data_IF_715332556037
#
_entry.id   IF_715332556037
#
_cell.length_a   1.000
_cell.length_b   1.000
_cell.length_c   1.000
_cell.angle_alpha   90.00
_cell.angle_beta   90.00
_cell.angle_gamma   90.00
#
_symmetry.space_group_name_H-M   'P 1'
#
loop_
_entity.id
_entity.type
_entity.pdbx_description
1 polymer ?
#
# COMPACT_ATOMS: atom_id res chain seq x y z
N UNK A 1 31.73 0.06 -0.71
CA UNK A 1 30.64 0.41 0.08
C UNK A 1 29.46 -0.68 0.61
N UNK A 2 29.36 -1.66 -0.02
CA UNK A 2 28.69 -3.22 0.20
C UNK A 2 28.82 -3.33 1.83
N UNK A 3 30.23 -3.15 2.43
CA UNK A 3 30.70 -3.96 3.34
C UNK A 3 29.94 -3.60 5.13
N UNK A 4 29.68 -2.43 5.13
CA UNK A 4 29.71 -2.17 6.67
C UNK A 4 28.05 -2.34 6.90
N UNK A 5 27.32 -2.28 6.24
CA UNK A 5 25.71 -2.66 6.09
C UNK A 5 25.12 -3.82 6.13
N UNK A 6 26.24 -4.49 5.11
CA UNK A 6 26.02 -6.36 5.60
C UNK A 6 26.85 -6.71 6.63
N UNK A 7 27.92 -5.98 7.22
CA UNK A 7 28.51 -6.68 7.99
C UNK A 7 27.45 -6.06 9.39
N UNK A 8 26.91 -5.21 9.58
CA UNK A 8 25.89 -4.79 10.52
C UNK A 8 24.68 -5.29 10.63
N UNK A 9 24.31 -5.28 9.48
CA UNK A 9 22.76 -5.55 9.49
C UNK A 9 22.30 -7.50 8.91
N UNK A 10 21.11 -7.43 9.45
CA UNK A 10 20.84 -9.22 9.32
C UNK A 10 20.39 -9.00 8.10
N UNK A 11 21.19 -10.34 7.56
CA UNK A 11 21.00 -10.69 6.22
C UNK A 11 19.08 -11.12 5.39
N UNK A 12 18.43 -10.21 5.82
CA UNK A 12 16.73 -10.41 5.47
C UNK A 12 16.36 -9.91 4.05
N UNK A 13 17.06 -9.35 3.44
CA UNK A 13 16.99 -8.77 1.84
C UNK A 13 18.27 -9.02 1.12
N UNK A 14 17.21 -9.66 0.08
CA UNK A 14 18.63 -10.02 -1.12
C UNK A 14 18.22 -8.18 -1.96
N UNK A 15 19.77 -7.27 -1.32
CA UNK A 15 20.18 -6.27 -1.95
C UNK A 15 20.03 -6.02 -3.55
N UNK A 16 19.69 -5.20 -4.45
CA UNK A 16 20.30 -4.69 -5.44
C UNK A 16 21.70 -4.28 -5.56
N UNK A 17 22.80 -4.46 -6.60
CA UNK A 17 24.10 -3.45 -6.40
C UNK A 17 24.08 -2.23 -6.58
N UNK A 18 23.57 -1.49 -6.14
CA UNK A 18 22.95 0.17 -5.92
C UNK A 18 22.97 0.89 -4.63
N UNK A 19 24.01 1.28 -4.68
CA UNK A 19 24.36 2.66 -3.29
C UNK A 19 23.74 3.83 -3.67
N UNK A 20 22.25 3.56 -3.26
CA UNK A 20 21.42 4.96 -3.49
C UNK A 20 22.06 5.87 -2.56
N UNK A 21 22.62 7.32 -2.99
CA UNK A 21 23.06 8.21 -2.21
C UNK A 21 22.01 9.48 -2.21
N UNK A 22 20.92 9.77 -3.28
CA UNK A 22 20.39 11.07 -3.41
C UNK A 22 19.07 10.52 -4.64
N UNK A 23 18.10 11.05 -4.07
CA UNK A 23 16.54 10.94 -4.92
C UNK A 23 16.07 12.07 -5.00
N UNK A 24 15.63 12.23 -6.53
CA UNK A 24 14.44 13.77 -7.01
C UNK A 24 13.47 12.81 -8.07
N UNK A 25 12.01 12.97 -7.72
CA UNK A 25 11.04 13.12 -8.51
C UNK A 25 11.20 11.29 -8.82
N UNK A 26 11.40 10.65 -10.26
CA UNK A 26 11.70 9.49 -10.31
C UNK A 26 12.94 8.62 -10.48
N UNK A 27 14.07 9.73 -9.48
CA UNK A 27 15.36 9.19 -9.90
C UNK A 27 16.01 8.65 -8.88
N UNK A 28 16.61 7.70 -8.93
CA UNK A 28 17.49 7.04 -8.00
C UNK A 28 19.55 8.03 -8.63
N UNK A 29 19.99 8.82 -7.50
CA UNK A 29 21.43 8.67 -7.89
C UNK A 29 22.26 7.96 -6.92
N UNK A 30 23.72 7.33 -7.38
CA UNK A 30 24.82 6.76 -6.97
C UNK A 30 25.64 7.58 -6.36
N UNK A 31 26.76 7.20 -5.49
CA UNK A 31 28.05 7.55 -5.47
C UNK A 31 28.86 7.69 -6.50
N UNK A 32 28.52 7.25 -7.40
CA UNK A 32 29.58 7.08 -8.74
C UNK A 32 29.08 7.35 -10.06
N UNK A 33 27.88 8.32 -9.68
CA UNK A 33 27.21 9.54 -10.52
C UNK A 33 26.09 8.70 -11.16
N UNK A 34 26.33 7.30 -11.09
CA UNK A 34 24.75 6.89 -11.89
C UNK A 34 23.75 6.84 -11.47
N UNK A 35 22.70 7.15 -12.46
CA UNK A 35 21.43 8.01 -12.19
C UNK A 35 20.08 6.70 -12.98
N UNK A 36 19.50 6.47 -11.76
CA UNK A 36 18.28 5.01 -12.16
C UNK A 36 17.26 5.73 -12.08
N UNK A 37 16.14 5.43 -12.98
CA UNK A 37 14.67 5.61 -13.13
C UNK A 37 14.46 4.40 -11.98
N UNK A 38 13.63 4.72 -10.82
CA UNK A 38 13.05 3.87 -10.20
C UNK A 38 11.29 4.09 -10.71
N UNK A 39 11.16 2.93 -11.00
CA UNK A 39 9.64 2.47 -11.54
C UNK A 39 9.18 1.71 -10.04
N UNK A 40 9.63 1.47 -8.94
CA UNK A 40 9.32 0.83 -8.19
C UNK A 40 9.33 1.24 -6.79
N UNK A 41 9.77 2.55 -6.39
CA UNK A 41 9.32 3.98 -5.75
C UNK A 41 9.45 3.07 -4.04
N UNK A 42 10.55 2.21 -3.81
CA UNK A 42 10.62 1.79 -2.71
C UNK A 42 10.18 1.07 -2.19
N UNK A 43 9.31 -0.18 -2.66
CA UNK A 43 7.69 -0.89 -2.82
C UNK A 43 6.74 0.00 -2.88
N UNK A 44 6.70 0.72 -3.85
CA UNK A 44 5.60 2.21 -3.50
C UNK A 44 5.24 3.40 -2.42
N UNK A 45 6.71 3.38 -2.15
CA UNK A 45 6.87 4.19 -0.59
C UNK A 45 7.22 5.56 -0.93
N UNK A 46 7.86 5.84 -2.06
CA UNK A 46 8.06 7.32 -2.82
C UNK A 46 7.00 8.09 -3.42
N UNK A 47 5.57 8.34 -2.86
CA UNK A 47 4.27 8.43 -3.97
C UNK A 47 4.13 9.70 -4.35
N UNK A 48 4.87 10.84 -3.96
CA UNK A 48 5.18 11.78 -4.55
C UNK A 48 5.95 12.74 -4.99
N UNK A 49 7.11 11.20 -5.04
CA UNK A 49 8.77 11.26 -5.64
C UNK A 49 9.75 11.36 -4.74
N UNK A 50 10.88 10.88 -4.68
CA UNK A 50 11.84 11.01 -3.94
C UNK A 50 11.90 12.59 -3.96
N UNK A 51 12.18 12.76 -2.58
CA UNK A 51 12.78 14.64 -1.93
C UNK A 51 11.79 15.70 -2.72
N UNK A 52 10.33 15.24 -2.50
CA UNK A 52 9.66 16.13 -2.87
C UNK A 52 9.82 17.74 -2.40
N UNK A 53 9.83 18.57 -2.98
CA UNK A 53 10.54 19.79 -2.53
C UNK A 53 9.13 20.20 -1.44
N UNK A 54 7.71 20.00 -1.19
CA UNK A 54 6.44 20.43 -0.27
C UNK A 54 7.01 19.97 0.69
N UNK A 55 6.93 18.35 0.76
CA UNK A 55 7.28 17.45 1.57
C UNK A 55 8.19 17.60 2.43
N UNK A 56 9.85 17.90 1.75
CA UNK A 56 11.11 18.36 2.41
C UNK A 56 11.13 19.32 3.52
N UNK A 57 10.25 20.68 2.64
CA UNK A 57 10.09 21.91 3.45
C UNK A 57 9.30 21.57 4.83
N UNK A 58 7.89 20.78 4.91
CA UNK A 58 7.09 20.38 6.06
C UNK A 58 7.86 19.95 7.41
N UNK A 59 8.88 19.25 6.58
CA UNK A 59 9.53 17.86 7.37
C UNK A 59 10.40 19.06 8.02
N UNK A 60 11.35 19.87 7.08
CA UNK A 60 12.11 21.25 7.66
C UNK A 60 11.55 21.41 8.87
N UNK A 61 10.39 22.35 8.83
CA UNK A 61 9.99 23.35 9.56
C UNK A 61 9.59 22.31 11.06
N UNK A 62 8.79 21.54 10.52
CA UNK A 62 8.33 20.61 11.50
C UNK A 62 9.62 20.10 13.18
N UNK A 63 10.55 19.67 12.04
CA UNK A 63 11.77 19.55 13.07
C UNK A 63 12.89 20.05 13.78
N UNK A 64 12.19 21.67 13.28
CA UNK A 64 12.77 22.50 14.06
C UNK A 64 11.55 22.95 15.17
N UNK A 65 10.58 22.81 15.12
CA UNK A 65 9.41 23.28 16.17
C UNK A 65 8.97 22.06 17.15
N UNK A 66 8.74 20.92 16.93
CA UNK A 66 8.58 19.79 17.81
C UNK A 66 8.53 18.38 16.94
N UNK A 67 9.92 17.68 17.52
CA UNK A 67 9.55 16.65 16.42
C UNK A 67 8.82 15.75 17.17
N UNK A 68 8.60 15.33 18.34
CA UNK A 68 7.81 14.50 18.82
C UNK A 68 6.59 14.78 20.11
N UNK A 69 6.12 14.67 20.63
CA UNK A 69 5.29 14.38 22.00
C UNK A 69 3.24 13.22 21.66
N UNK A 70 3.95 12.54 22.62
CA UNK A 70 2.50 11.38 22.79
C UNK A 70 1.06 11.78 22.75
N UNK A 71 0.54 10.93 22.11
CA UNK A 71 -1.11 11.17 22.29
C UNK A 71 -1.88 11.79 23.64
N UNK A 72 -1.29 12.12 24.72
CA UNK A 72 -1.48 12.59 25.73
C UNK A 72 -1.83 13.85 26.18
N UNK A 73 -1.27 14.63 24.65
CA UNK A 73 -1.67 16.21 24.50
C UNK A 73 -2.09 16.49 23.37
N UNK A 74 -2.79 17.58 22.66
CA UNK A 74 -3.31 17.90 21.64
C UNK A 74 -2.31 18.50 20.54
N UNK A 75 -2.16 17.75 19.31
CA UNK A 75 -1.43 18.51 18.28
C UNK A 75 -2.24 19.59 17.27
N UNK A 76 -2.17 20.80 17.06
CA UNK A 76 -2.53 20.87 15.28
C UNK A 76 -1.79 20.34 14.39
N UNK A 77 -0.95 19.41 14.31
CA UNK A 77 -0.38 18.90 13.48
C UNK A 77 -1.05 17.62 13.21
N UNK A 78 -1.05 17.13 14.31
CA UNK A 78 -2.17 15.83 14.06
C UNK A 78 -3.51 15.97 14.09
N UNK A 79 -4.06 17.16 14.18
CA UNK A 79 -5.69 17.39 13.89
C UNK A 79 -5.75 17.71 12.48
N UNK A 80 -5.01 18.51 11.57
CA UNK A 80 -4.63 18.68 10.79
C UNK A 80 -4.37 17.56 9.69
N UNK A 81 -3.64 17.22 9.62
CA UNK A 81 -3.14 15.24 9.13
C UNK A 81 -4.81 14.57 9.21
N UNK A 82 -5.49 14.40 10.39
CA UNK A 82 -6.54 14.01 10.59
C UNK A 82 -7.70 14.29 9.87
N UNK A 83 -7.81 15.35 9.99
CA UNK A 83 -9.19 16.31 8.51
C UNK A 83 -8.78 16.02 7.66
N UNK A 84 -7.18 16.55 7.03
CA UNK A 84 -6.67 16.36 5.41
C UNK A 84 -7.25 14.79 5.30
N UNK A 85 -6.38 13.74 6.05
CA UNK A 85 -7.15 12.53 5.83
C UNK A 85 -8.60 12.32 5.51
N UNK A 86 -9.49 12.39 6.80
CA UNK A 86 -10.84 11.94 6.66
C UNK A 86 -11.30 12.61 5.54
N UNK A 87 -10.84 14.30 4.89
CA UNK A 87 -11.77 14.94 3.81
C UNK A 87 -11.74 14.27 2.31
N UNK A 88 -10.74 13.65 1.97
CA UNK A 88 -10.19 13.02 1.34
C UNK A 88 -10.68 11.60 0.89
N UNK A 89 -10.95 11.05 2.41
CA UNK A 89 -12.12 9.73 2.02
C UNK A 89 -13.25 9.20 2.09
N UNK A 90 -13.29 8.18 1.35
CA UNK A 90 -15.08 8.46 1.05
C UNK A 90 -16.08 8.55 2.64
N UNK A 91 -16.89 9.20 2.28
CA UNK A 91 -17.70 10.29 3.24
C UNK A 91 -18.25 9.46 4.50
N UNK A 92 -18.74 8.27 4.43
CA UNK A 92 -18.29 7.41 5.55
C UNK A 92 -17.82 6.57 6.65
N UNK A 93 -16.22 7.30 6.01
CA UNK A 93 -14.92 6.89 6.63
C UNK A 93 -14.77 7.79 7.80
N UNK A 94 -14.64 8.31 8.78
CA UNK A 94 -15.08 9.71 9.52
C UNK A 94 -14.08 9.90 10.69
N UNK A 95 -13.33 8.65 11.26
CA UNK A 95 -12.54 8.55 12.45
C UNK A 95 -10.85 8.12 11.55
N UNK A 96 -9.57 8.61 12.24
CA UNK A 96 -8.46 7.86 12.11
C UNK A 96 -7.88 7.53 13.17
N UNK A 97 -7.15 6.72 13.39
CA UNK A 97 -6.59 5.78 13.98
C UNK A 97 -4.81 5.74 13.72
N UNK A 98 -3.60 6.79 13.71
CA UNK A 98 -2.61 6.79 13.67
C UNK A 98 -1.46 5.67 14.38
N UNK A 99 -0.65 5.35 13.41
CA UNK A 99 0.35 4.50 13.86
C UNK A 99 1.73 4.27 13.12
N UNK A 100 2.53 3.43 13.19
CA UNK A 100 3.89 3.61 11.99
C UNK A 100 3.97 2.48 10.80
N UNK A 101 2.86 2.04 11.12
CA UNK A 101 3.24 1.23 9.70
C UNK A 101 2.08 0.14 9.03
N UNK A 102 2.59 -0.55 8.02
CA UNK A 102 0.73 -0.76 7.42
C UNK A 102 0.62 -2.58 8.59
N UNK A 103 1.68 -2.76 8.77
CA UNK A 103 1.52 -4.37 9.54
C UNK A 103 0.57 -3.60 10.87
N UNK A 104 0.81 -3.10 11.40
CA UNK A 104 -0.06 -1.97 12.50
C UNK A 104 -1.33 -1.63 12.53
N UNK A 105 -1.33 -1.36 11.30
CA UNK A 105 -2.44 -0.56 11.08
C UNK A 105 -3.51 -2.19 10.49
N UNK A 106 -2.94 -2.92 9.57
CA UNK A 106 -3.77 -3.95 9.49
C UNK A 106 -4.43 -4.65 11.32
N UNK A 107 -3.18 -4.93 11.86
CA UNK A 107 -2.95 -5.43 13.37
C UNK A 107 -4.43 -5.01 14.38
N UNK A 108 -4.77 -3.47 13.83
CA UNK A 108 -5.38 -2.23 14.52
C UNK A 108 -6.57 -2.74 14.23
N UNK A 109 -6.65 -2.91 12.66
CA UNK A 109 -7.90 -2.65 12.32
C UNK A 109 -8.76 -4.60 12.11
N UNK A 110 -7.88 -5.80 12.11
CA UNK A 110 -8.67 -6.78 12.70
C UNK A 110 -8.87 -6.64 14.42
N UNK A 111 -8.31 -5.95 15.02
CA UNK A 111 -8.26 -5.89 16.75
C UNK A 111 -9.96 -5.43 16.62
N UNK A 112 -9.77 -3.82 16.00
CA UNK A 112 -11.06 -3.10 15.85
C UNK A 112 -12.26 -4.08 15.30
N UNK A 113 -12.67 -4.67 14.65
CA UNK A 113 -13.00 -5.64 13.73
C UNK A 113 -13.34 -6.69 15.30
N UNK A 114 -12.66 -7.53 15.96
CA UNK A 114 -13.23 -8.51 16.76
C UNK A 114 -13.71 -7.84 17.92
N UNK A 115 -13.32 -6.58 18.52
CA UNK A 115 -13.53 -5.88 19.42
C UNK A 115 -15.37 -5.32 19.07
N UNK A 116 -15.75 -4.82 17.77
CA UNK A 116 -16.56 -4.05 17.51
C UNK A 116 -17.78 -5.20 17.48
N UNK A 117 -17.28 -6.83 16.72
CA UNK A 117 -18.20 -7.38 16.72
C UNK A 117 -18.51 -9.16 17.62
N UNK A 118 -17.42 -8.61 19.01
CA UNK A 118 -17.18 -9.45 20.03
C UNK A 118 -17.01 -11.09 19.28
N UNK A 119 -16.25 -11.23 17.98
CA UNK A 119 -16.50 -12.57 17.22
C UNK A 119 -14.48 -12.33 16.99
N UNK A 120 -13.84 -13.55 16.53
CA UNK A 120 -13.04 -14.05 16.75
C UNK A 120 -11.97 -14.13 15.80
N UNK A 121 -12.79 -14.79 14.60
CA UNK A 121 -12.23 -15.43 13.15
C UNK A 121 -12.26 -14.15 12.15
N UNK A 122 -11.07 -14.01 11.37
CA UNK A 122 -10.91 -13.04 10.18
C UNK A 122 -10.56 -13.85 8.87
N UNK A 123 -11.39 -13.87 7.83
CA UNK A 123 -11.36 -14.55 6.57
C UNK A 123 -10.15 -13.64 5.71
N UNK A 124 -9.51 -14.15 4.90
CA UNK A 124 -8.40 -13.51 3.97
C UNK A 124 -8.10 -14.44 3.35
N UNK A 125 -7.67 -13.56 2.09
CA UNK A 125 -7.56 -14.52 0.95
C UNK A 125 -6.23 -15.06 0.56
N UNK A 126 -5.88 -16.33 -0.41
CA UNK A 126 -5.13 -16.80 -1.09
C UNK A 126 -4.34 -16.19 -1.56
N UNK A 127 -2.93 -15.60 -1.54
CA UNK A 127 -2.10 -14.98 -2.39
C UNK A 127 -1.80 -13.15 -1.48
N UNK A 128 -2.80 -13.08 -0.39
CA UNK A 128 -2.39 -11.85 0.40
C UNK A 128 -1.71 -11.68 1.15
N UNK A 129 -1.27 -10.64 1.47
CA UNK A 129 -0.22 -10.02 2.08
C UNK A 129 -0.15 -8.86 3.03
N UNK A 130 -0.47 -8.69 4.08
CA UNK A 130 -0.98 -7.83 5.42
C UNK A 130 -0.03 -7.74 6.03
N UNK A 131 1.07 -8.38 5.94
CA UNK A 131 2.65 -7.80 7.36
C UNK A 131 3.14 -9.00 7.75
N UNK A 132 4.39 -8.41 8.42
CA UNK A 132 5.34 -9.70 8.94
C UNK A 132 4.83 -9.33 10.73
N UNK A 133 4.27 -8.95 11.03
CA UNK A 133 4.15 -9.10 12.73
C UNK A 133 3.65 -10.19 13.11
N UNK A 134 2.62 -10.92 14.13
CA UNK A 134 2.32 -11.92 14.82
C UNK A 134 1.00 -12.00 14.19
N UNK A 135 -0.04 -11.28 14.33
CA UNK A 135 -1.28 -11.30 13.72
C UNK A 135 -1.42 -11.02 12.00
N UNK A 136 -0.69 -10.11 11.85
CA UNK A 136 -0.70 -9.61 10.23
C UNK A 136 0.15 -10.86 9.20
N UNK A 137 0.99 -11.45 9.87
CA UNK A 137 1.45 -13.01 9.41
C UNK A 137 0.93 -14.08 9.12
N UNK A 138 -0.22 -13.69 10.40
CA UNK A 138 -1.24 -15.06 10.01
C UNK A 138 -2.24 -14.83 9.27
N UNK A 139 -2.40 -13.62 8.86
CA UNK A 139 -3.48 -13.27 8.05
C UNK A 139 -2.89 -13.68 6.52
N UNK A 140 -1.37 -13.31 6.36
CA UNK A 140 -1.03 -13.19 5.20
C UNK A 140 -1.29 -14.79 4.41
N UNK A 141 -1.81 -15.04 3.43
CA UNK A 141 -1.54 -16.69 2.90
C UNK A 141 -0.96 -15.93 1.22
N UNK A 142 0.42 -15.74 1.49
CA UNK A 142 0.89 -15.93 0.33
C UNK A 142 2.28 -16.66 0.55
N UNK A 143 2.28 -18.09 0.36
CA UNK A 143 3.26 -18.72 0.00
C UNK A 143 4.57 -19.07 1.33
N UNK A 144 5.38 -18.94 1.02
CA UNK A 144 6.70 -18.99 2.51
C UNK A 144 6.27 -17.99 3.60
N UNK A 145 5.34 -17.04 3.20
CA UNK A 145 5.56 -15.91 4.08
C UNK A 145 4.44 -17.09 5.85
N UNK A 146 3.35 -17.57 5.19
CA UNK A 146 2.91 -18.15 6.63
C UNK A 146 3.60 -19.07 7.59
N UNK A 147 4.58 -19.82 6.66
CA UNK A 147 5.66 -20.91 7.23
C UNK A 147 6.31 -20.50 7.93
N UNK A 148 7.00 -19.19 7.82
CA UNK A 148 8.05 -18.52 8.33
C UNK A 148 7.22 -17.89 9.92
N UNK A 149 6.35 -17.43 9.38
CA UNK A 149 5.48 -17.18 10.67
C UNK A 149 4.93 -17.91 12.17
N UNK A 150 5.05 -19.06 11.56
CA UNK A 150 4.84 -20.26 12.88
C UNK A 150 5.62 -20.28 14.48
N UNK A 151 4.62 -20.55 15.44
CA UNK A 151 3.36 -20.53 15.25
C UNK A 151 2.31 -19.30 14.95
N UNK A 152 1.55 -19.93 14.04
CA UNK A 152 0.19 -18.34 13.97
C UNK A 152 -0.62 -18.16 14.59
N UNK A 153 -0.91 -16.84 14.99
CA UNK A 153 -2.40 -16.81 16.24
C UNK A 153 -3.43 -18.06 15.07
N UNK A 154 -4.31 -17.95 16.06
CA UNK A 154 -5.37 -19.14 15.99
C UNK A 154 -6.47 -18.11 14.74
N UNK A 155 -7.46 -18.32 14.16
CA UNK A 155 -8.31 -17.89 13.55
C UNK A 155 -8.78 -17.35 12.19
N UNK A 156 -7.35 -17.38 11.60
CA UNK A 156 -7.25 -17.28 10.34
C UNK A 156 -7.82 -17.65 9.16
N UNK A 157 -8.82 -17.57 8.40
CA UNK A 157 -9.23 -18.57 7.50
C UNK A 157 -8.84 -17.84 6.41
N UNK A 158 -8.52 -19.09 5.43
CA UNK A 158 -8.13 -18.85 4.08
C UNK A 158 -9.05 -19.08 3.05
N UNK A 159 -9.43 -18.05 2.32
CA UNK A 159 -10.72 -17.87 1.04
C UNK A 159 -9.98 -17.62 -0.12
N UNK A 160 -10.26 -18.46 -1.18
CA UNK A 160 -9.93 -17.83 -2.69
C UNK A 160 -10.11 -16.70 -3.29
N UNK A 161 -9.58 -15.96 -3.54
CA UNK A 161 -9.85 -14.21 -3.53
C UNK A 161 -10.23 -14.48 -5.50
N UNK A 162 -11.58 -13.66 -5.44
CA UNK A 162 -12.28 -13.65 -6.24
C UNK A 162 -13.59 -14.60 -6.39
N UNK A 163 -13.36 -15.64 -5.64
CA UNK A 163 -14.33 -16.42 -5.37
C UNK A 163 -15.59 -15.83 -4.24
N UNK A 164 -16.83 -16.02 -4.43
CA UNK A 164 -17.49 -15.38 -3.45
C UNK A 164 -17.91 -16.40 -2.91
N UNK A 165 -18.60 -17.63 -3.36
CA UNK A 165 -18.73 -18.69 -2.89
C UNK A 165 -18.16 -19.62 -1.51
N UNK A 166 -16.30 -19.70 -1.86
CA UNK A 166 -15.82 -20.00 -0.75
C UNK A 166 -15.89 -18.92 0.14
N UNK A 167 -16.14 -17.54 0.63
CA UNK A 167 -16.72 -16.86 1.21
C UNK A 167 -17.27 -17.16 2.08
N UNK A 168 -18.44 -17.19 1.75
CA UNK A 168 -19.79 -17.65 1.87
C UNK A 168 -20.05 -19.10 3.16
N UNK A 169 -18.68 -19.87 2.23
CA UNK A 169 -19.29 -21.40 3.10
C UNK A 169 -17.81 -21.19 4.56
N UNK A 170 -17.00 -19.90 4.64
CA UNK A 170 -16.77 -19.72 5.67
C UNK A 170 -17.22 -18.76 6.66
N UNK A 171 -18.22 -17.79 5.96
CA UNK A 171 -18.58 -17.12 6.95
C UNK A 171 -19.66 -17.01 7.81
N UNK A 172 -19.07 -17.78 8.63
CA UNK A 172 -20.43 -17.95 9.80
C UNK A 172 -20.50 -17.43 11.24
N UNK A 173 -21.64 -17.58 12.06
CA UNK A 173 -21.43 -16.49 13.36
C UNK A 173 -20.29 -16.06 14.12
N UNK A 174 -18.98 -16.97 14.04
CA UNK A 174 -17.86 -16.59 14.72
C UNK A 174 -16.88 -15.90 13.82
N UNK A 175 -17.10 -15.02 12.88
CA UNK A 175 -16.20 -14.59 11.69
C UNK A 175 -16.48 -12.60 12.73
N UNK A 176 -15.44 -12.58 12.71
CA UNK A 176 -15.41 -10.50 12.68
C UNK A 176 -15.08 -9.71 11.59
N UNK A 177 -14.41 -10.33 10.63
CA UNK A 177 -14.22 -9.55 9.50
C UNK A 177 -13.44 -10.18 8.39
N UNK A 178 -13.74 -9.81 7.24
CA UNK A 178 -13.38 -10.51 5.89
C UNK A 178 -12.43 -9.19 5.76
N UNK A 179 -11.34 -9.14 5.28
CA UNK A 179 -10.00 -8.28 4.77
C UNK A 179 -9.31 -9.03 3.64
N UNK A 180 -8.70 -8.17 3.06
CA UNK A 180 -8.65 -7.92 1.79
C UNK A 180 -7.14 -6.51 1.27
N UNK A 181 -6.48 -6.91 0.19
CA UNK A 181 -5.99 -5.87 -0.99
C UNK A 181 -6.93 -6.00 -1.83
N UNK A 182 -7.07 -4.89 -2.28
CA UNK A 182 -8.62 -5.01 -3.41
C UNK A 182 -7.64 -5.11 -4.74
N UNK A 183 -5.93 -5.01 -4.94
CA UNK A 183 -5.30 -5.34 -5.63
C UNK A 183 -4.44 -6.64 -4.93
N UNK A 184 -4.04 -7.45 -5.32
CA UNK A 184 -2.62 -8.44 -4.56
C UNK A 184 -2.02 -7.94 -4.97
N UNK A 185 -0.83 -7.12 -5.25
CA UNK A 185 0.29 -6.79 -5.77
C UNK A 185 1.28 -7.82 -5.60
N UNK A 186 1.75 -8.45 -4.32
CA UNK A 186 2.49 -9.60 -4.37
C UNK A 186 2.62 -11.30 -5.01
N UNK A 187 1.12 -11.10 -5.03
CA UNK A 187 0.63 -11.98 -5.94
C UNK A 187 0.71 -12.03 -7.70
N UNK A 188 1.33 -10.82 -8.06
CA UNK A 188 1.40 -10.91 -9.70
C UNK A 188 0.37 -9.91 -9.67
N UNK A 189 -0.15 -8.82 -8.71
CA UNK A 189 -0.96 -7.56 -9.04
C UNK A 189 -2.56 -8.22 -9.47
N UNK A 190 -2.56 -9.06 -8.84
CA UNK A 190 -4.51 -9.58 -9.45
C UNK A 190 -5.40 -8.80 -8.14
N UNK A 191 -6.53 -8.40 -9.59
CA UNK A 191 -7.57 -7.70 -9.04
C UNK A 191 -8.87 -8.74 -9.13
N UNK A 192 -9.76 -8.54 -8.50
CA UNK A 192 -11.02 -9.44 -8.64
C UNK A 192 -11.91 -8.72 -9.47
N UNK A 193 -12.88 -8.85 -10.33
CA UNK A 193 -14.25 -8.66 -10.78
C UNK A 193 -14.95 -7.60 -10.11
N UNK A 194 -15.59 -6.31 -10.82
CA UNK A 194 -16.33 -5.83 -9.74
C UNK A 194 -17.68 -6.13 -8.95
N UNK A 195 -18.13 -7.56 -9.67
CA UNK A 195 -19.16 -7.93 -8.78
C UNK A 195 -18.85 -9.04 -7.62
N UNK A 196 -17.62 -8.91 -7.28
CA UNK A 196 -17.30 -10.16 -6.48
C UNK A 196 -17.17 -8.74 -5.17
N UNK A 197 -16.45 -7.88 -5.39
CA UNK A 197 -16.63 -6.33 -4.30
C UNK A 197 -17.94 -6.13 -3.97
N UNK A 198 -18.96 -6.10 -4.65
CA UNK A 198 -20.22 -5.71 -4.47
C UNK A 198 -21.20 -7.27 -3.68
N UNK A 199 -20.84 -8.41 -3.80
CA UNK A 199 -21.15 -9.60 -3.10
C UNK A 199 -20.39 -9.58 -1.85
N UNK A 200 -19.20 -8.93 -2.02
CA UNK A 200 -18.51 -9.22 -0.35
C UNK A 200 -19.19 -8.10 0.75
N UNK A 201 -19.69 -6.76 0.26
CA UNK A 201 -20.20 -5.80 0.90
C UNK A 201 -21.60 -6.02 1.48
N UNK A 202 -22.38 -6.75 0.55
CA UNK A 202 -23.72 -7.55 0.66
C UNK A 202 -23.70 -8.30 1.59
N UNK A 203 -22.39 -9.87 1.72
CA UNK A 203 -22.64 -10.27 2.79
C UNK A 203 -21.96 -10.03 4.01
N UNK A 204 -21.08 -9.17 3.91
CA UNK A 204 -20.92 -8.36 5.06
C UNK A 204 -22.25 -7.55 6.03
N UNK A 205 -22.56 -7.17 5.04
CA UNK A 205 -23.94 -6.35 5.68
C UNK A 205 -25.05 -7.49 6.01
N UNK A 206 -25.31 -8.23 5.58
CA UNK A 206 -26.15 -9.41 6.01
C UNK A 206 -25.87 -10.10 7.06
N UNK A 207 -24.66 -10.57 7.21
CA UNK A 207 -23.97 -11.20 8.40
C UNK A 207 -23.47 -10.42 9.51
N UNK A 208 -23.38 -8.97 9.40
CA UNK A 208 -22.66 -8.36 10.57
C UNK A 208 -21.19 -8.35 10.88
N UNK A 209 -20.71 -9.07 9.65
CA UNK A 209 -19.07 -8.88 9.73
C UNK A 209 -18.51 -7.61 9.03
N UNK A 210 -17.31 -7.01 9.74
CA UNK A 210 -16.69 -6.30 9.40
C UNK A 210 -15.73 -6.11 7.97
N UNK A 211 -15.73 -5.40 6.79
CA UNK A 211 -15.16 -5.09 6.11
C UNK A 211 -14.01 -4.32 5.80
N UNK A 212 -13.07 -5.15 5.84
CA UNK A 212 -11.65 -4.09 5.72
C UNK A 212 -10.84 -4.08 4.65
N UNK A 213 -10.73 -3.17 4.18
CA UNK A 213 -9.56 -3.12 2.58
C UNK A 213 -8.18 -2.62 3.44
N UNK A 214 -7.56 -3.82 2.73
CA UNK A 214 -6.01 -3.10 3.11
C UNK A 214 -5.56 -2.31 1.64
N UNK A 215 -5.46 -0.95 1.84
CA UNK A 215 -5.00 -0.03 0.80
C UNK A 215 -3.73 0.39 1.33
N UNK A 216 -2.79 -0.04 1.71
CA UNK A 216 -1.50 0.61 2.10
C UNK A 216 -0.67 -0.21 1.16
N UNK A 217 -1.13 -0.07 -0.31
CA UNK A 217 -0.64 0.05 -1.49
C UNK A 217 -1.38 0.36 -2.68
N UNK A 218 -2.46 0.52 -2.49
CA UNK A 218 -3.75 0.90 -3.86
C UNK A 218 -3.90 2.40 -2.93
N UNK A 219 -4.27 2.53 -1.72
CA UNK A 219 -4.37 4.17 -1.68
C UNK A 219 -3.51 5.15 -1.77
N UNK A 220 -3.82 6.41 -1.34
CA UNK A 220 -2.90 7.39 -1.19
C UNK A 220 -2.49 7.63 -2.93
N UNK A 221 -3.54 7.88 -3.89
CA UNK A 221 -3.37 8.27 -5.68
C UNK A 221 -2.72 7.07 -6.16
N UNK A 222 -2.43 6.06 -5.96
CA UNK A 222 -1.64 4.59 -6.55
C UNK A 222 -2.81 4.24 -7.85
N UNK A 223 -3.85 3.97 -7.66
CA UNK A 223 -5.05 3.74 -8.80
C UNK A 223 -5.11 4.91 -9.35
N UNK A 224 -4.89 5.73 -9.34
CA UNK A 224 -5.25 7.39 -10.18
C UNK A 224 -6.88 8.25 -9.69
N UNK A 225 -7.01 7.03 -8.43
CA UNK A 225 -8.24 7.88 -7.34
C UNK A 225 -7.26 8.00 -5.73
N UNK A 226 -7.92 8.91 -4.81
CA UNK A 226 -7.49 8.58 -3.55
C UNK A 226 -7.44 7.20 -3.05
N UNK A 227 -8.24 6.70 -2.95
CA UNK A 227 -8.21 5.13 -2.72
C UNK A 227 -9.52 4.33 -3.67
N UNK A 228 -9.17 2.99 -3.19
CA UNK A 228 -9.83 2.08 -4.32
C UNK A 228 -11.16 2.11 -3.66
N UNK A 229 -11.26 2.46 -2.25
CA UNK A 229 -12.78 2.33 -1.47
C UNK A 229 -13.45 3.42 -2.74
N UNK A 230 -14.91 2.81 -3.00
CA UNK A 230 -15.68 4.25 -3.46
C UNK A 230 -15.26 4.37 -4.68
N UNK A 231 -14.37 3.73 -5.71
CA UNK A 231 -13.73 3.69 -7.06
C UNK A 231 -14.79 2.63 -7.91
N UNK A 232 -15.35 3.12 -9.18
CA UNK A 232 -15.93 2.60 -10.31
C UNK A 232 -14.89 1.24 -10.24
N UNK A 233 -13.87 1.14 -10.49
CA UNK A 233 -13.13 -0.64 -10.05
C UNK A 233 -13.70 -1.23 -8.99
N UNK A 234 -13.97 -0.55 -7.93
CA UNK A 234 -13.95 -1.22 -6.80
C UNK A 234 -15.65 -1.33 -6.77
N UNK A 235 -16.55 -0.98 -7.88
CA UNK A 235 -18.32 -0.88 -7.68
C UNK A 235 -18.65 -0.15 -6.73
N UNK A 236 -17.77 1.12 -6.56
CA UNK A 236 -18.09 1.79 -5.36
C UNK A 236 -18.42 1.38 -4.29
N UNK A 237 -17.84 0.21 -3.50
CA UNK A 237 -17.82 -0.19 -2.46
C UNK A 237 -17.25 0.13 -1.33
N UNK A 238 -17.55 0.75 -0.32
CA UNK A 238 -16.87 1.53 1.05
C UNK A 238 -16.81 0.42 1.88
N UNK A 239 -15.68 -0.10 2.57
CA UNK A 239 -15.46 -0.75 3.81
C UNK A 239 -15.83 -0.09 4.76
N UNK A 240 -15.78 -0.77 5.93
CA UNK A 240 -16.09 -0.28 7.20
C UNK A 240 -14.37 0.28 8.10
N UNK A 241 -13.56 -0.15 7.52
CA UNK A 241 -12.43 -0.36 7.54
C UNK A 241 -11.10 0.32 6.04
N UNK A 242 -10.62 1.37 6.12
CA UNK A 242 -9.05 1.21 5.38
C UNK A 242 -8.63 1.31 5.61
N UNK A 243 -7.00 0.40 5.74
CA UNK A 243 -6.09 0.64 6.53
C UNK A 243 -5.03 1.29 5.21
N UNK A 244 -3.93 1.94 6.12
CA UNK A 244 -3.00 2.81 5.07
C UNK A 244 -1.63 2.85 5.51
N UNK A 245 -0.16 2.90 4.60
CA UNK A 245 1.17 2.99 4.79
C UNK A 245 1.52 3.66 4.15
N UNK A 246 2.89 3.30 3.90
CA UNK A 246 3.87 3.29 2.25
C UNK A 246 3.65 4.72 1.55
N UNK A 247 2.62 5.26 0.76
CA UNK A 247 2.73 6.29 0.10
C UNK A 247 2.40 7.59 1.03
N UNK A 248 1.52 7.15 2.04
CA UNK A 248 0.66 8.47 3.04
C UNK A 248 1.81 9.31 3.73
N UNK A 249 2.77 8.76 3.91
CA UNK A 249 4.15 9.50 4.40
C UNK A 249 5.55 9.68 3.96
N UNK A 250 5.37 9.38 1.97
CA UNK A 250 6.23 9.83 1.04
C UNK A 250 7.93 9.22 1.72
N UNK A 251 7.53 8.06 2.72
CA UNK A 251 9.09 7.60 3.51
C UNK A 251 9.17 7.98 4.37
N UNK A 252 8.32 8.76 4.81
CA UNK A 252 8.60 9.05 6.72
C UNK A 252 7.55 8.15 6.93
N UNK A 253 7.96 6.79 8.20
CA UNK A 253 6.87 5.93 8.71
C UNK A 253 6.58 6.14 9.23
N UNK A 254 4.83 6.06 9.00
CA UNK A 254 3.52 6.06 9.26
C UNK A 254 2.39 4.98 8.52
N UNK A 255 1.57 4.78 9.72
CA UNK A 255 0.31 4.01 9.11
C UNK A 255 -0.98 4.55 9.75
N UNK A 256 -1.90 4.30 9.22
CA UNK A 256 -3.31 4.87 9.39
C UNK A 256 -4.43 3.77 9.15
N UNK A 257 -5.75 4.06 10.07
CA UNK A 257 -6.47 3.07 9.82
C UNK A 257 -7.99 4.19 10.09
N UNK A 258 -8.80 4.62 8.79
CA UNK A 258 -9.90 4.86 8.85
C UNK A 258 -11.12 4.21 8.73
N UNK A 259 -11.83 5.11 9.60
CA UNK A 259 -13.34 3.61 10.34
C UNK A 259 -13.88 4.85 9.83
N UNK A 260 -15.54 3.85 9.77
CA UNK A 260 -16.59 4.60 9.89
C UNK A 260 -17.06 4.88 11.03
N UNK A 261 -18.33 5.49 11.47
CA UNK A 261 -19.15 5.71 12.80
C UNK A 261 -19.27 4.95 13.62
N UNK A 262 -19.70 3.29 12.83
CA UNK A 262 -20.42 2.39 14.01
C UNK A 262 -19.25 1.96 14.29
N UNK A 263 -17.92 1.40 14.09
CA UNK A 263 -16.97 0.96 14.54
C UNK A 263 -16.01 1.83 15.51
N UNK A 264 -15.83 3.25 14.91
CA UNK A 264 -15.30 4.14 16.15
C UNK A 264 -16.19 4.42 17.20
N UNK A 265 -17.30 4.46 16.88
CA UNK A 265 -18.12 4.22 18.71
C UNK A 265 -18.10 2.98 19.46
N UNK A 266 -17.69 1.94 19.23
CA UNK A 266 -16.97 1.12 20.05
C UNK A 266 -15.72 1.41 20.88
N UNK A 267 -14.58 2.11 20.31
CA UNK A 267 -13.65 2.28 20.66
C UNK A 267 -13.65 3.44 21.54
N UNK A 268 -13.20 2.95 22.69
CA UNK A 268 -12.81 3.38 23.98
C UNK A 268 -11.53 3.87 24.45
N UNK A 269 -11.30 4.72 25.34
CA UNK A 269 -10.36 5.37 26.10
C UNK A 269 -8.96 3.80 26.07
N UNK A 270 -8.23 3.61 25.88
CA UNK A 270 -6.85 2.83 26.24
C UNK A 270 -7.11 1.11 25.74
N UNK A 271 -8.22 1.13 24.56
CA UNK A 271 -8.72 -0.07 24.23
C UNK A 271 -7.33 0.06 22.75
N UNK A 272 -6.82 0.69 21.87
CA UNK A 272 -5.54 0.77 21.01
C UNK A 272 -4.89 2.14 21.48
N UNK A 273 -3.33 1.66 21.04
CA UNK A 273 -2.15 2.60 21.77
C UNK A 273 -1.47 2.25 21.04
N UNK A 274 -0.65 3.26 20.62
CA UNK A 274 0.55 3.85 20.25
C UNK A 274 1.63 4.56 21.02
N UNK A 275 2.87 4.63 21.28
CA UNK A 275 3.93 5.51 21.40
C UNK A 275 4.03 6.64 20.10
N UNK A 276 4.49 6.13 19.26
CA UNK A 276 4.93 7.12 17.83
C UNK A 276 3.98 7.44 17.17
N UNK A 277 3.10 6.57 16.92
CA UNK A 277 2.26 6.72 15.97
C UNK A 277 0.80 8.20 16.25
N UNK A 278 0.66 9.07 15.13
CA UNK A 278 0.49 10.39 15.32
C UNK A 278 1.68 11.78 16.07
N UNK A 279 2.53 10.86 15.51
CA UNK A 279 3.70 12.15 16.17
C UNK A 279 3.97 13.28 15.18
N UNK A 280 4.47 14.62 15.23
CA UNK A 280 4.13 15.46 14.95
C UNK A 280 4.81 15.80 13.55
N UNK A 281 6.32 14.99 13.50
CA UNK A 281 6.81 15.32 12.17
C UNK A 281 6.56 14.29 11.23
N UNK A 282 5.80 13.20 11.72
CA UNK A 282 5.09 11.88 10.58
C UNK A 282 3.17 12.76 10.06
N UNK A 283 2.89 13.66 10.80
CA UNK A 283 1.77 14.39 10.61
C UNK A 283 1.92 15.59 9.30
N UNK A 284 2.93 15.93 10.04
CA UNK A 284 3.42 16.95 9.22
C UNK A 284 4.15 16.50 7.69
N UNK A 285 4.64 15.28 7.61
CA UNK A 285 4.79 14.66 6.12
C UNK A 285 3.56 14.08 5.63
N UNK A 286 2.39 13.31 6.36
CA UNK A 286 0.97 13.32 6.08
C UNK A 286 0.30 14.68 5.36
N UNK A 287 0.56 15.44 5.82
CA UNK A 287 -0.45 16.65 5.17
C UNK A 287 0.36 16.94 4.22
N UNK A 288 1.33 17.32 4.23
CA UNK A 288 2.37 17.86 3.23
C UNK A 288 2.52 16.84 1.93
N UNK A 289 2.06 15.58 2.06
CA UNK A 289 2.12 14.31 1.43
C UNK A 289 0.60 14.91 0.24
N UNK A 290 -0.29 14.51 1.06
CA UNK A 290 -1.50 14.84 0.26
C UNK A 290 -2.01 16.03 -0.38
N UNK A 291 -1.32 17.36 0.31
CA UNK A 291 -1.30 18.64 -0.39
C UNK A 291 -0.70 18.23 -1.88
N UNK A 292 0.68 17.62 -1.61
CA UNK A 292 1.66 17.72 -2.86
C UNK A 292 0.61 16.59 -4.17
N UNK A 293 0.08 15.94 -3.95
CA UNK A 293 -0.51 14.74 -4.23
C UNK A 293 -1.46 15.83 -5.15
N UNK A 294 -2.57 16.93 -4.19
CA UNK A 294 -3.60 17.47 -4.62
C UNK A 294 -2.75 18.67 -5.77
N UNK A 295 -1.95 19.44 -5.20
CA UNK A 295 -2.02 20.60 -5.85
C UNK A 295 -0.77 20.32 -7.12
N UNK A 296 0.10 19.19 -7.20
CA UNK A 296 0.48 18.72 -8.82
C UNK A 296 -0.61 18.23 -9.47
N UNK A 297 -1.50 18.12 -8.98
CA UNK A 297 -2.50 16.76 -9.54
C UNK A 297 -2.55 14.92 -10.45
N UNK A 298 -1.57 14.91 -9.04
CA UNK A 298 -1.25 13.49 -9.08
C UNK A 298 -2.42 12.34 -9.82
N UNK A 299 -2.97 12.52 -9.49
CA UNK A 299 -3.96 11.39 -9.47
C UNK A 299 -4.38 11.51 -11.11
N UNK A 300 -4.64 12.76 -11.48
CA UNK A 300 -4.96 13.17 -13.25
C UNK A 300 -3.97 12.56 -13.91
N UNK A 301 -2.32 12.87 -13.29
CA UNK A 301 -1.14 12.40 -13.97
C UNK A 301 -1.10 11.12 -14.12
N UNK A 302 -1.44 10.18 -13.37
CA UNK A 302 -1.91 8.57 -12.92
C UNK A 302 -2.45 7.90 -14.01
N UNK A 303 -4.07 8.48 -13.87
CA UNK A 303 -4.25 8.44 -15.19
C UNK A 303 -3.80 8.33 -16.50
N UNK A 304 -3.94 9.77 -16.70
CA UNK A 304 -3.12 9.74 -18.07
C UNK A 304 -1.76 9.24 -18.37
N UNK A 305 -0.90 9.10 -17.77
CA UNK A 305 0.58 8.60 -17.71
C UNK A 305 0.06 6.57 -17.65
N UNK A 306 -1.03 6.23 -16.72
CA UNK A 306 -1.50 4.62 -17.34
C UNK A 306 -1.85 4.56 -18.51
N UNK A 307 -2.15 5.44 -19.15
CA UNK A 307 -3.23 4.98 -20.75
C UNK A 307 -2.17 4.76 -21.72
N UNK A 308 -1.40 6.11 -21.17
CA UNK A 308 0.18 6.19 -22.26
C UNK A 308 0.38 4.99 -22.06
N UNK A 309 0.94 4.88 -21.24
CA UNK A 309 1.89 3.06 -20.75
C UNK A 309 1.13 1.87 -21.28
N UNK A 310 0.40 1.81 -21.00
CA UNK A 310 -0.33 0.60 -21.87
C UNK A 310 -0.84 0.75 -23.08
N UNK A 311 -1.17 1.65 -23.81
CA UNK A 311 -0.55 1.65 -25.06
C UNK A 311 0.80 1.85 -25.74
N UNK A 312 1.75 2.10 -25.23
CA UNK A 312 2.79 1.66 -25.75
C UNK A 312 3.57 0.62 -25.20
N UNK A 313 2.91 -0.18 -24.14
CA UNK A 313 2.95 -1.79 -24.05
C UNK A 313 2.96 -2.74 -25.05
N UNK A 314 1.40 -2.25 -25.47
CA UNK A 314 0.95 -2.78 -26.52
C UNK A 314 2.27 -3.44 -27.51
N UNK A 315 2.65 -2.27 -28.00
CA UNK A 315 4.04 -2.01 -28.97
C UNK A 315 5.12 -3.26 -29.01
N UNK A 316 4.87 -3.61 -27.76
CA UNK A 316 5.99 -4.71 -27.20
C UNK A 316 6.09 -6.00 -27.56
N UNK A 317 6.17 -6.95 -28.24
CA UNK A 317 6.08 -7.98 -28.83
C UNK A 317 6.28 -9.28 -27.81
N UNK A 318 7.14 -8.54 -26.26
CA UNK A 318 7.14 -9.66 -25.44
C UNK A 318 6.27 -9.82 -24.13
N UNK A 319 4.94 -8.36 -24.46
CA UNK A 319 4.51 -8.32 -23.11
C UNK A 319 2.85 -9.08 -23.68
N UNK A 320 2.56 -10.12 -22.96
CA UNK A 320 1.35 -10.88 -22.71
C UNK A 320 -0.13 -9.41 -22.54
N UNK A 321 0.58 -9.73 -21.29
CA UNK A 321 -0.79 -8.65 -20.59
C UNK A 321 -0.27 -7.74 -19.24
N UNK A 322 -1.10 -6.48 -19.29
CA UNK A 322 -0.72 -5.66 -18.38
C UNK A 322 -2.55 -5.48 -17.56
N UNK A 323 -1.76 -6.24 -16.19
CA UNK A 323 -2.52 -6.36 -14.74
C UNK A 323 -2.46 -4.81 -13.97
N UNK A 324 -3.67 -4.67 -13.37
CA UNK A 324 -3.62 -3.78 -12.16
C UNK A 324 -4.08 -2.47 -12.80
N UNK A 325 -4.06 -1.46 -11.84
CA UNK A 325 -4.86 -0.28 -12.30
C UNK A 325 -3.76 1.38 -11.93
N UNK A 326 -4.02 1.99 -12.12
CA UNK A 326 -3.06 3.04 -11.98
C UNK A 326 -1.62 2.89 -12.18
N UNK A 327 -0.82 3.29 -11.00
CA UNK A 327 0.73 3.28 -10.88
C UNK A 327 0.96 1.33 -9.89
N UNK A 328 -0.24 0.61 -10.09
CA UNK A 328 0.14 -0.42 -9.51
C UNK A 328 0.18 -1.91 -10.62
N UNK A 329 0.55 -1.76 -11.46
CA UNK A 329 1.01 -3.01 -12.46
C UNK A 329 1.84 -3.80 -12.30
N UNK A 330 1.55 -5.14 -13.11
CA UNK A 330 1.83 -6.07 -13.59
C UNK A 330 1.97 -6.43 -14.35
N UNK A 331 3.24 -6.45 -15.28
CA UNK A 331 3.57 -6.92 -16.49
C UNK A 331 3.91 -8.08 -17.17
N UNK A 332 3.29 -8.68 -17.40
CA UNK A 332 3.35 -10.15 -17.56
C UNK A 332 3.85 -10.75 -18.88
N UNK A 333 4.70 -11.45 -19.27
CA UNK A 333 6.00 -11.93 -20.15
C UNK A 333 5.78 -13.31 -20.15
N UNK A 334 6.25 -13.76 -21.47
CA UNK A 334 6.80 -15.32 -22.16
C UNK A 334 8.00 -16.27 -20.93
N UNK A 335 8.74 -15.07 -20.67
CA UNK A 335 9.98 -15.14 -19.97
C UNK A 335 9.80 -15.42 -18.49
N UNK A 336 11.14 -15.63 -17.71
CA UNK A 336 10.75 -15.27 -15.71
C UNK A 336 10.95 -13.31 -16.26
N UNK A 337 9.92 -12.97 -15.37
CA UNK A 337 10.06 -11.62 -14.92
C UNK A 337 11.81 -11.07 -14.36
N UNK A 338 12.44 -12.01 -13.32
CA UNK A 338 13.45 -11.93 -13.20
C UNK A 338 14.59 -11.64 -13.78
N UNK A 339 14.19 -12.53 -15.22
CA UNK A 339 15.52 -12.08 -15.91
C UNK A 339 15.15 -10.19 -16.61
N UNK A 340 13.79 -10.26 -16.63
CA UNK A 340 13.48 -8.96 -17.43
C UNK A 340 14.07 -7.36 -16.81
N UNK A 341 14.09 -8.27 -15.33
CA UNK A 341 14.37 -7.08 -14.30
C UNK A 341 15.52 -7.16 -14.02
N UNK A 342 16.14 -8.07 -14.08
CA UNK A 342 17.96 -8.32 -14.44
C UNK A 342 18.40 -6.82 -15.80
N UNK A 343 17.59 -7.48 -16.85
CA UNK A 343 18.00 -6.85 -17.87
C UNK A 343 17.52 -5.48 -17.44
N UNK A 344 16.39 -4.62 -17.11
CA UNK A 344 16.06 -3.79 -16.97
C UNK A 344 17.06 -2.85 -16.03
N UNK A 345 17.75 -3.80 -14.84
CA UNK A 345 18.44 -3.22 -13.83
C UNK A 345 19.91 -2.40 -14.48
N UNK A 346 20.29 -3.58 -15.26
CA UNK A 346 21.38 -3.04 -16.00
C UNK A 346 21.38 -2.26 -17.23
N UNK A 347 20.23 -2.14 -17.69
CA UNK A 347 19.87 -0.61 -18.10
C UNK A 347 19.39 0.89 -17.49
N UNK A 348 19.89 0.86 -15.91
CA UNK A 348 19.51 1.51 -15.10
C UNK A 348 18.28 2.01 -14.78
N UNK A 349 17.11 1.25 -15.17
CA UNK A 349 15.94 1.07 -14.48
C UNK A 349 15.47 -0.10 -13.06
N UNK A 350 15.01 0.42 -12.44
CA UNK A 350 14.94 -0.11 -11.20
C UNK A 350 12.86 -0.31 -11.17
N UNK A 351 13.03 -1.92 -11.01
CA UNK A 351 11.94 -2.55 -10.99
C UNK A 351 11.42 -3.64 -9.95
N UNK A 352 10.04 -4.30 -9.77
CA UNK A 352 9.96 -5.15 -8.76
C UNK A 352 9.64 -6.31 -9.58
N UNK A 353 9.40 -7.49 -8.91
CA UNK A 353 9.12 -9.09 -9.28
C UNK A 353 8.26 -9.62 -8.16
N UNK A 354 7.18 -10.49 -8.87
CA UNK A 354 5.82 -11.08 -7.81
C UNK A 354 6.48 -12.00 -7.18
N UNK A 355 5.52 -12.88 -6.75
CA UNK A 355 5.13 -14.57 -6.46
C UNK A 355 4.90 -15.31 -7.36
N UNK A 356 4.23 -14.59 -8.37
CA UNK A 356 4.26 -15.11 -10.28
C UNK A 356 5.20 -15.02 -11.53
N UNK A 357 6.01 -15.99 -11.08
CA UNK A 357 7.47 -16.02 -12.02
C UNK A 357 7.54 -15.41 -13.48
N UNK A 358 5.88 -14.89 -13.77
CA UNK A 358 6.33 -14.46 -15.40
C UNK A 358 5.69 -12.96 -15.08
N UNK A 359 5.40 -11.99 -14.05
CA UNK A 359 5.07 -10.86 -13.83
C UNK A 359 5.77 -9.58 -12.77
N UNK A 360 5.93 -8.81 -13.52
CA UNK A 360 7.10 -7.78 -13.10
C UNK A 360 5.96 -6.97 -12.78
N UNK A 361 6.57 -6.27 -11.55
CA UNK A 361 5.58 -5.14 -11.28
C UNK A 361 6.29 -3.69 -11.31
N UNK A 362 4.93 -2.84 -11.32
CA UNK A 362 5.86 -1.27 -11.50
C UNK A 362 5.04 -0.72 -10.85
N UNK A 363 5.45 0.15 -9.88
CA UNK A 363 4.97 0.64 -8.55
C UNK A 363 5.47 2.36 -8.36
N UNK A 364 6.20 2.98 -9.18
CA UNK A 364 6.78 4.19 -9.79
C UNK A 364 6.13 5.51 -8.80
N UNK A 365 6.88 6.25 -8.56
CA UNK A 365 6.32 7.60 -8.23
C UNK A 365 5.09 7.95 -9.33
N UNK A 366 3.91 8.71 -8.06
CA UNK A 366 3.01 9.37 -9.14
C UNK A 366 3.32 10.67 -9.95
N UNK A 367 4.67 11.06 -9.97
CA UNK A 367 5.37 12.33 -10.67
C UNK A 367 5.87 11.05 -12.02
N UNK A 368 5.94 10.16 -12.20
CA UNK A 368 6.14 9.35 -13.89
C UNK A 368 5.55 10.32 -14.86
N UNK A 369 6.13 10.73 -15.80
CA UNK A 369 5.99 11.03 -17.14
C UNK A 369 5.88 10.31 -18.35
N UNK A 370 5.38 10.36 -19.22
CA UNK A 370 5.55 10.30 -20.52
C UNK A 370 6.84 9.84 -21.41
N UNK A 371 8.08 10.72 -20.93
CA UNK A 371 9.52 10.50 -21.24
C UNK A 371 9.77 9.63 -20.70
N UNK A 372 9.36 8.91 -19.28
CA UNK A 372 9.70 8.18 -18.60
C UNK A 372 9.64 6.73 -19.16
N UNK A 373 8.33 7.28 -18.99
CA UNK A 373 7.61 5.44 -19.89
C UNK A 373 8.28 5.32 -21.29
N UNK A 374 8.66 5.93 -22.08
CA UNK A 374 9.72 5.85 -23.28
C UNK A 374 11.05 5.47 -22.84
N UNK A 375 11.48 5.73 -22.18
CA UNK A 375 12.65 5.09 -21.66
C UNK A 375 12.51 3.94 -21.08
N UNK A 376 11.66 3.51 -20.38
CA UNK A 376 11.06 1.90 -20.04
C UNK A 376 11.29 1.35 -21.49
N UNK A 377 10.00 1.79 -21.82
CA UNK A 377 9.77 0.83 -23.06
C UNK A 377 10.80 0.27 -24.33
N UNK A 378 11.80 1.66 -24.28
CA UNK A 378 13.09 1.51 -25.05
C UNK A 378 13.66 0.24 -24.56
N UNK A 379 13.94 0.14 -22.82
CA UNK A 379 14.73 -0.59 -22.75
C UNK A 379 14.54 -2.26 -22.23
N UNK A 380 12.70 -2.27 -22.68
CA UNK A 380 12.22 -3.45 -22.75
C UNK A 380 12.99 -4.48 -24.09
N UNK A 381 12.55 -3.17 -24.93
CA UNK A 381 13.00 -3.57 -26.83
C UNK A 381 14.74 -4.04 -26.59
#
# INVERSE_FOLDING_TARGET
>A
MVTNEDQFQLATYKKMPIAAQRGEGVWIYTNDGDKYLDLYGGHAVAGTGHCHPHVVEALRHQASTLIFYSNLVYSEARARAAEKLVSISPATLTKVFFCNSGTEANENAMRMARMSTRREKIITFSGGFHGRTADAISATFLGKYREIGKPNVPGHLEAEFGNIDAVRELADETVAAIMLEPIQSMAGVRMAQADFYRALRELCDERGIVLIYDEVQTGVGRTGEWFFAGSEAGAHVVPDVVTLAKALGSGVPVGACVVNEAIASQIKENDLGTTFGGGMLAMAAVTATLEAIENDRMLANVQRVEAYLRSRLQEVEQVKAVHGLGFLLGIEFDDKAALVHQKLLGRKIITGTSSNPNVLRLLPPLCLAEEHVDLFVKALA
#
